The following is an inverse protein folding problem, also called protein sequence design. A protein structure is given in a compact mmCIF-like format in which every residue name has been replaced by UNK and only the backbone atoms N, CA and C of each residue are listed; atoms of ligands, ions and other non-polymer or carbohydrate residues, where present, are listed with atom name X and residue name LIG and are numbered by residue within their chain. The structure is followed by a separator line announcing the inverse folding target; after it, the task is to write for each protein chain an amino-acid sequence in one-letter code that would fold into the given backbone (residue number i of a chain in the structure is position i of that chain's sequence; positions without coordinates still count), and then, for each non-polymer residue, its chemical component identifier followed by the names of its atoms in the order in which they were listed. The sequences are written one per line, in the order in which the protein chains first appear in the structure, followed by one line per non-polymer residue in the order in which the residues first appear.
data_IF_038585302668
#
_entry.id   IF_038585302668
#
_cell.length_a   1.000
_cell.length_b   1.000
_cell.length_c   1.000
_cell.angle_alpha   90.00
_cell.angle_beta   90.00
_cell.angle_gamma   90.00
#
_symmetry.space_group_name_H-M   'P 1'
#
loop_
_entity.id
_entity.type
_entity.pdbx_description
1 polymer ?
#
# COMPACT_ATOMS: atom_id res chain seq x y z
N UNK A 1 -0.73 -40.32 21.84
CA UNK A 1 0.49 -40.17 20.82
C UNK A 1 -0.23 -39.80 19.70
N UNK A 2 -0.89 -37.91 19.36
CA UNK A 2 -1.15 -37.43 18.25
C UNK A 2 -0.33 -37.95 17.48
N UNK A 3 -0.60 -38.09 15.82
CA UNK A 3 -0.33 -38.42 14.99
C UNK A 3 0.94 -37.31 14.31
N UNK A 4 2.12 -37.40 14.25
CA UNK A 4 3.09 -36.71 14.04
C UNK A 4 3.23 -36.77 12.54
N UNK A 5 2.90 -37.86 11.62
CA UNK A 5 2.38 -38.06 10.10
C UNK A 5 1.45 -36.64 9.59
N UNK A 6 0.73 -36.33 10.02
CA UNK A 6 -0.67 -35.81 9.59
C UNK A 6 -0.24 -34.40 9.34
N UNK A 7 0.52 -33.75 10.52
CA UNK A 7 0.95 -32.49 10.22
C UNK A 7 2.19 -32.56 9.64
N UNK A 8 2.91 -32.91 8.95
CA UNK A 8 3.88 -32.76 8.08
C UNK A 8 3.60 -32.86 7.19
N UNK A 9 2.73 -33.94 6.56
CA UNK A 9 1.67 -34.08 5.33
C UNK A 9 1.32 -32.57 4.62
N UNK A 10 0.63 -32.59 5.42
CA UNK A 10 -0.08 -30.62 5.60
C UNK A 10 0.43 -29.55 5.45
N UNK A 11 1.25 -29.81 5.65
CA UNK A 11 2.13 -28.35 5.65
C UNK A 11 2.94 -28.46 4.50
N UNK A 12 3.62 -29.57 3.79
CA UNK A 12 4.14 -29.51 2.50
C UNK A 12 3.53 -29.26 1.04
N UNK A 13 2.27 -30.05 1.40
CA UNK A 13 1.32 -29.62 1.18
C UNK A 13 0.99 -28.17 0.98
N UNK A 14 0.73 -27.74 1.90
CA UNK A 14 0.42 -25.81 1.85
C UNK A 14 1.65 -25.59 1.13
N UNK A 15 3.23 -25.47 1.48
CA UNK A 15 4.35 -24.53 1.30
C UNK A 15 4.21 -25.16 -0.49
N UNK A 16 3.63 -26.69 -1.13
CA UNK A 16 4.15 -26.45 -2.52
C UNK A 16 2.41 -25.67 -3.46
N UNK A 17 1.49 -25.30 -2.45
CA UNK A 17 0.55 -25.10 -3.08
C UNK A 17 1.24 -23.45 -3.00
N UNK A 18 1.46 -22.97 -2.27
CA UNK A 18 2.10 -21.25 -1.57
C UNK A 18 3.09 -20.93 -3.38
N UNK A 19 4.19 -22.02 -3.15
CA UNK A 19 5.36 -21.83 -4.25
C UNK A 19 4.64 -21.73 -5.58
N UNK A 20 3.41 -23.01 -5.46
CA UNK A 20 2.52 -22.79 -7.23
C UNK A 20 2.24 -21.53 -7.14
N UNK A 21 1.73 -21.14 -6.27
CA UNK A 21 0.68 -19.33 -6.47
C UNK A 21 2.07 -18.49 -6.91
N UNK A 22 2.86 -18.44 -6.37
CA UNK A 22 4.15 -17.37 -6.45
C UNK A 22 4.64 -17.32 -7.72
N UNK A 23 4.26 -18.43 -8.02
CA UNK A 23 4.99 -18.87 -9.37
C UNK A 23 4.44 -18.27 -10.62
N UNK A 24 3.09 -18.72 -10.08
CA UNK A 24 1.89 -18.24 -11.34
C UNK A 24 2.28 -16.52 -11.28
N UNK A 25 1.99 -15.98 -9.76
CA UNK A 25 2.03 -14.58 -9.86
C UNK A 25 3.16 -13.80 -10.37
N UNK A 26 3.91 -14.57 -10.62
CA UNK A 26 5.46 -13.77 -10.95
C UNK A 26 5.34 -13.98 -12.87
N UNK A 27 4.78 -15.34 -13.21
CA UNK A 27 4.98 -15.58 -14.37
C UNK A 27 3.88 -14.54 -14.67
N UNK A 28 2.82 -14.65 -14.69
CA UNK A 28 1.55 -13.37 -14.85
C UNK A 28 1.91 -12.00 -14.84
N UNK A 29 2.57 -11.81 -14.12
CA UNK A 29 3.88 -10.35 -14.16
C UNK A 29 4.22 -10.08 -14.93
N UNK A 30 5.48 -10.85 -14.95
CA UNK A 30 6.68 -10.66 -15.93
C UNK A 30 6.47 -10.65 -17.43
N UNK A 31 5.11 -11.77 -17.57
CA UNK A 31 4.77 -11.94 -18.94
C UNK A 31 3.96 -11.08 -19.66
N UNK A 32 2.98 -9.90 -18.69
CA UNK A 32 1.61 -9.42 -18.79
C UNK A 32 2.44 -8.37 -18.02
N UNK A 33 3.41 -7.15 -18.24
CA UNK A 33 3.21 -6.17 -17.62
C UNK A 33 2.55 -4.64 -18.09
N UNK A 34 2.06 -3.89 -17.22
CA UNK A 34 1.31 -3.12 -17.42
C UNK A 34 2.03 -1.78 -17.25
N UNK A 35 2.94 -1.35 -18.03
CA UNK A 35 3.22 0.07 -18.41
C UNK A 35 2.42 1.46 -18.25
N UNK A 36 2.05 1.99 -17.50
CA UNK A 36 1.24 3.12 -17.56
C UNK A 36 2.40 4.43 -17.54
N UNK A 37 2.22 5.94 -17.90
CA UNK A 37 2.87 6.52 -18.09
C UNK A 37 3.73 7.20 -17.07
N UNK A 38 3.50 6.59 -15.58
CA UNK A 38 4.23 7.00 -14.64
C UNK A 38 5.69 6.07 -14.52
N UNK A 39 6.39 5.07 -15.69
CA UNK A 39 7.22 4.57 -15.78
C UNK A 39 7.98 5.62 -16.45
N UNK A 40 7.57 6.65 -17.21
CA UNK A 40 8.38 7.62 -17.79
C UNK A 40 9.54 8.22 -16.65
N UNK A 41 8.65 9.24 -15.46
CA UNK A 41 9.26 9.90 -14.53
C UNK A 41 10.19 8.92 -13.95
N UNK A 42 9.49 7.72 -13.16
CA UNK A 42 10.43 6.98 -12.72
C UNK A 42 11.87 6.51 -12.95
N UNK A 43 11.63 6.04 -13.98
CA UNK A 43 12.88 5.90 -14.94
C UNK A 43 13.85 6.74 -15.58
N UNK A 44 13.11 8.39 -15.46
CA UNK A 44 14.15 9.49 -15.70
C UNK A 44 14.81 9.67 -13.66
N UNK A 45 14.00 9.14 -13.02
CA UNK A 45 14.98 9.97 -11.46
C UNK A 45 16.15 8.87 -11.56
N UNK A 46 16.15 7.66 -12.60
CA UNK A 46 17.53 7.07 -12.17
C UNK A 46 18.95 7.98 -13.09
N UNK A 47 18.50 8.70 -13.94
CA UNK A 47 19.79 9.02 -14.48
C UNK A 47 20.01 10.89 -13.88
N UNK A 48 20.66 10.11 -12.57
CA UNK A 48 21.12 11.91 -11.72
C UNK A 48 22.38 12.23 -12.51
N UNK A 49 22.79 11.87 -13.63
CA UNK A 49 23.93 12.14 -14.08
C UNK A 49 23.66 13.69 -15.03
N UNK A 50 22.59 13.40 -15.04
CA UNK A 50 21.81 14.58 -16.56
C UNK A 50 20.53 14.91 -15.88
N UNK A 51 20.56 15.13 -14.52
CA UNK A 51 19.52 15.57 -13.79
C UNK A 51 19.98 17.40 -14.15
N UNK A 52 20.68 17.97 -14.30
CA UNK A 52 20.43 19.50 -14.52
C UNK A 52 20.39 19.95 -15.56
N UNK A 53 20.74 18.95 -16.66
CA UNK A 53 19.99 18.95 -18.11
C UNK A 53 18.68 18.19 -18.49
N UNK A 54 17.50 18.94 -18.65
CA UNK A 54 16.11 18.55 -19.11
C UNK A 54 16.22 18.10 -20.36
N UNK A 55 17.05 18.35 -21.21
CA UNK A 55 16.88 17.97 -22.49
C UNK A 55 17.77 16.60 -22.42
N UNK A 56 19.03 16.42 -21.92
CA UNK A 56 19.69 15.30 -21.85
C UNK A 56 19.31 13.72 -20.95
N UNK A 57 18.19 14.22 -19.94
CA UNK A 57 17.55 13.19 -19.50
C UNK A 57 16.48 12.88 -20.16
N UNK A 58 16.19 13.95 -20.78
CA UNK A 58 14.63 13.44 -21.54
C UNK A 58 14.90 12.94 -22.90
N UNK A 59 16.30 12.84 -22.97
CA UNK A 59 16.38 11.98 -24.23
C UNK A 59 16.98 11.06 -23.97
N UNK A 60 17.71 10.66 -23.03
CA UNK A 60 17.84 9.26 -22.11
C UNK A 60 17.12 8.37 -21.75
N UNK A 61 16.16 8.93 -20.62
CA UNK A 61 14.62 8.33 -20.94
C UNK A 61 14.43 7.54 -21.86
N UNK A 62 13.33 8.77 -22.79
CA UNK A 62 12.89 7.98 -23.96
C UNK A 62 13.46 7.00 -25.15
N UNK A 63 15.02 7.54 -25.24
CA UNK A 63 15.55 6.64 -25.39
C UNK A 63 15.99 5.52 -24.94
N UNK A 64 15.92 4.95 -23.83
CA UNK A 64 16.16 4.03 -22.78
C UNK A 64 14.43 2.96 -23.12
N UNK A 65 13.74 3.65 -22.55
CA UNK A 65 12.36 3.52 -22.82
C UNK A 65 12.38 2.67 -24.38
N UNK A 66 12.53 3.28 -25.40
CA UNK A 66 12.39 2.45 -26.80
C UNK A 66 13.18 1.78 -26.88
N UNK A 67 14.12 1.77 -26.27
CA UNK A 67 15.12 0.36 -26.55
C UNK A 67 15.03 -0.81 -25.56
N UNK A 68 14.13 -0.48 -24.33
CA UNK A 68 13.48 -1.31 -23.23
C UNK A 68 12.20 -2.25 -24.11
N UNK A 69 11.22 -1.59 -24.46
CA UNK A 69 10.03 -1.70 -24.58
C UNK A 69 9.63 -2.37 -26.39
N UNK A 70 8.65 -2.74 -26.50
CA UNK A 70 8.01 -3.29 -27.57
C UNK A 70 7.41 -1.51 -28.18
N UNK A 71 7.13 -1.74 -29.63
CA UNK A 71 6.13 -0.39 -30.22
C UNK A 71 5.21 -0.39 -29.79
N UNK A 72 4.32 -1.01 -29.05
CA UNK A 72 2.88 -0.52 -28.78
C UNK A 72 3.31 -0.59 -27.62
N UNK A 73 4.08 -0.47 -26.60
CA UNK A 73 4.14 -0.38 -25.28
C UNK A 73 4.34 1.23 -25.40
N UNK A 74 5.27 1.35 -26.25
CA UNK A 74 6.42 2.51 -26.21
C UNK A 74 4.77 3.73 -26.17
N UNK A 75 4.54 3.38 -27.75
CA UNK A 75 3.42 4.19 -28.52
C UNK A 75 2.55 4.45 -26.85
N UNK A 76 1.84 3.62 -26.84
CA UNK A 76 1.16 3.94 -24.98
C UNK A 76 1.71 4.94 -24.17
N UNK A 77 2.72 4.97 -24.13
CA UNK A 77 3.55 6.00 -22.78
C UNK A 77 3.72 7.48 -23.59
N UNK A 78 3.61 7.76 -25.02
CA UNK A 78 3.50 8.75 -25.39
C UNK A 78 2.23 9.33 -26.26
N UNK A 79 1.02 8.39 -25.74
CA UNK A 79 -0.03 8.43 -26.31
C UNK A 79 -0.87 9.21 -25.52
N UNK A 80 -1.94 10.02 -25.94
CA UNK A 80 -3.17 11.42 -25.06
C UNK A 80 -2.16 12.70 -25.25
N UNK A 81 -3.54 13.54 -25.26
CA UNK A 81 -2.46 14.92 -25.12
C UNK A 81 -1.63 15.86 -23.45
N UNK A 82 -1.99 14.70 -22.80
CA UNK A 82 -0.64 14.67 -21.84
C UNK A 82 0.66 14.42 -21.95
N UNK A 83 0.78 13.01 -22.36
CA UNK A 83 1.73 12.41 -22.46
C UNK A 83 2.62 12.82 -23.80
N UNK A 84 2.13 13.27 -25.01
CA UNK A 84 2.65 13.76 -26.11
C UNK A 84 3.21 15.15 -25.60
N UNK A 85 2.21 15.70 -24.81
CA UNK A 85 3.13 17.14 -24.42
C UNK A 85 4.78 17.05 -24.01
N UNK A 86 4.89 16.27 -22.72
CA UNK A 86 5.98 15.47 -22.17
C UNK A 86 6.78 14.87 -22.93
N UNK A 87 6.19 14.21 -24.03
CA UNK A 87 7.19 13.56 -25.01
C UNK A 87 8.27 14.71 -25.89
N UNK A 88 7.35 16.13 -26.40
CA UNK A 88 7.62 16.81 -27.44
C UNK A 88 8.51 18.12 -26.75
N UNK A 89 8.44 18.24 -25.05
CA UNK A 89 8.82 19.21 -24.70
C UNK A 89 9.82 18.54 -23.34
N UNK A 90 11.56 18.42 -22.79
CA UNK A 90 11.98 18.72 -22.30
C UNK A 90 11.92 19.30 -21.21
N UNK A 91 11.41 20.59 -21.08
CA UNK A 91 11.30 21.45 -20.36
C UNK A 91 9.87 20.84 -19.21
N UNK A 92 8.73 20.95 -20.10
CA UNK A 92 7.72 20.44 -19.53
C UNK A 92 7.90 18.74 -18.73
N UNK A 93 8.23 18.06 -19.46
CA UNK A 93 8.99 16.84 -18.99
C UNK A 93 9.57 16.92 -17.11
N UNK A 94 10.76 18.02 -17.62
CA UNK A 94 11.22 17.81 -15.82
C UNK A 94 10.46 18.44 -14.74
N UNK A 95 9.00 19.49 -15.45
CA UNK A 95 8.75 19.88 -14.58
C UNK A 95 7.97 18.63 -13.60
N UNK A 96 7.52 17.87 -14.34
CA UNK A 96 6.64 16.77 -13.35
C UNK A 96 7.64 16.05 -12.75
N UNK A 97 8.35 15.86 -12.75
CA UNK A 97 9.55 14.75 -12.15
C UNK A 97 9.51 15.40 -10.32
N UNK A 98 9.28 16.63 -9.57
CA UNK A 98 9.02 16.46 -8.07
C UNK A 98 7.84 16.08 -7.25
N UNK A 99 7.02 15.54 -8.44
CA UNK A 99 5.55 14.36 -8.04
C UNK A 99 5.96 13.17 -7.57
N UNK A 100 6.90 12.32 -8.59
CA UNK A 100 7.38 11.10 -8.40
C UNK A 100 8.65 11.20 -7.41
N UNK A 101 9.32 12.04 -7.35
CA UNK A 101 10.36 12.10 -6.27
C UNK A 101 10.26 12.17 -4.91
N UNK A 102 8.84 12.63 -4.83
CA UNK A 102 8.27 12.79 -3.69
C UNK A 102 8.19 11.54 -2.56
N UNK A 103 8.67 10.90 -3.35
CA UNK A 103 8.76 8.94 -2.91
C UNK A 103 10.09 8.62 -2.82
N UNK A 104 10.84 9.04 -1.37
CA UNK A 104 12.73 9.12 -1.73
C UNK A 104 12.77 7.72 -1.77
N UNK A 105 12.27 6.83 -0.47
CA UNK A 105 12.69 5.61 -0.60
C UNK A 105 12.43 4.80 -1.71
N UNK A 106 11.08 4.80 -2.29
CA UNK A 106 11.05 3.94 -4.08
C UNK A 106 12.19 4.41 -4.44
N UNK A 107 12.63 5.62 -4.76
CA UNK A 107 13.19 6.34 -5.88
C UNK A 107 14.73 5.91 -5.75
N UNK A 108 15.13 5.96 -4.18
CA UNK A 108 16.47 5.46 -3.72
C UNK A 108 17.19 4.10 -3.97
N UNK A 109 15.44 3.35 -3.74
CA UNK A 109 15.78 2.15 -4.50
C UNK A 109 16.15 1.46 -5.68
N UNK A 110 15.40 2.00 -6.47
CA UNK A 110 15.28 2.33 -7.87
C UNK A 110 16.82 2.56 -8.02
N UNK A 111 17.16 3.75 -8.02
CA UNK A 111 17.86 4.36 -8.24
C UNK A 111 19.55 2.96 -8.00
N UNK A 112 19.29 2.82 -6.89
CA UNK A 112 20.18 1.70 -6.21
C UNK A 112 20.18 0.10 -7.46
N UNK A 113 18.99 -0.35 -7.70
CA UNK A 113 19.18 -1.36 -8.82
C UNK A 113 19.75 -0.99 -10.06
N UNK A 114 19.23 0.38 -10.12
CA UNK A 114 20.14 0.78 -11.59
C UNK A 114 22.04 0.77 -11.07
N UNK A 115 22.05 1.19 -10.19
CA UNK A 115 23.62 1.44 -10.05
C UNK A 115 24.27 -0.01 -9.86
N UNK A 116 23.61 -0.98 -9.51
CA UNK A 116 23.64 -2.16 -9.20
C UNK A 116 24.08 -2.84 -10.76
N UNK A 117 23.64 -2.55 -11.91
CA UNK A 117 23.47 -2.71 -13.06
C UNK A 117 21.74 -3.35 -14.15
N UNK A 118 20.86 -3.54 -13.12
CA UNK A 118 19.48 -3.52 -13.50
C UNK A 118 18.91 -2.89 -14.16
N UNK A 119 18.62 -2.88 -15.65
CA UNK A 119 17.25 -1.87 -16.67
C UNK A 119 16.59 -1.33 -15.53
N UNK A 120 16.47 -0.01 -15.85
CA UNK A 120 15.62 0.49 -15.03
C UNK A 120 14.35 -0.02 -15.10
N UNK A 121 13.58 -0.45 -16.40
CA UNK A 121 12.57 -0.39 -16.68
C UNK A 121 11.69 -2.09 -16.17
N UNK A 122 12.73 -2.85 -15.95
CA UNK A 122 12.79 -4.07 -15.43
C UNK A 122 12.88 -3.86 -13.75
N UNK A 123 13.82 -2.71 -13.15
CA UNK A 123 13.77 -2.33 -11.53
C UNK A 123 12.80 -2.08 -11.31
N UNK A 124 11.62 -0.66 -12.00
CA UNK A 124 10.68 -0.78 -11.44
C UNK A 124 9.38 -1.79 -11.48
N UNK A 125 9.27 -3.04 -12.32
CA UNK A 125 8.46 -3.93 -12.26
C UNK A 125 9.07 -4.86 -11.09
N UNK A 126 10.14 -4.65 -10.55
CA UNK A 126 10.74 -5.75 -9.49
C UNK A 126 10.67 -4.83 -7.96
N UNK A 127 10.32 -3.90 -8.29
CA UNK A 127 9.68 -3.07 -7.10
C UNK A 127 8.12 -3.42 -6.59
N UNK A 128 7.74 -3.64 -7.53
CA UNK A 128 6.13 -4.15 -7.85
C UNK A 128 6.07 -5.34 -7.24
N UNK A 129 6.32 -6.11 -8.03
CA UNK A 129 6.44 -7.94 -7.79
C UNK A 129 6.93 -8.68 -7.04
N UNK A 130 8.26 -7.89 -6.23
CA UNK A 130 8.56 -8.52 -5.36
C UNK A 130 8.39 -8.62 -3.86
N UNK A 131 7.51 -7.71 -3.67
CA UNK A 131 6.77 -6.95 -2.52
C UNK A 131 5.60 -7.57 -2.43
N UNK A 132 5.02 -7.82 -3.82
CA UNK A 132 3.67 -8.53 -4.09
C UNK A 132 4.08 -10.43 -3.27
N UNK A 133 4.94 -11.18 -3.99
CA UNK A 133 5.29 -12.08 -3.33
C UNK A 133 5.56 -12.22 -1.93
N UNK A 134 6.38 -11.29 -1.27
CA UNK A 134 6.86 -10.88 -0.03
C UNK A 134 5.54 -10.71 0.88
N UNK A 135 4.63 -10.08 0.28
CA UNK A 135 3.00 -10.06 1.10
C UNK A 135 2.47 -11.28 1.38
N UNK A 136 1.87 -12.11 0.05
CA UNK A 136 1.91 -13.69 0.40
C UNK A 136 2.87 -14.24 1.23
N UNK A 137 4.10 -14.61 1.87
CA UNK A 137 4.99 -15.11 2.39
C UNK A 137 4.90 -14.80 3.82
N UNK A 138 4.39 -13.31 4.34
CA UNK A 138 3.97 -13.02 5.15
C UNK A 138 3.11 -13.25 5.76
N UNK A 139 1.92 -12.96 4.84
CA UNK A 139 0.86 -13.57 5.36
C UNK A 139 -0.09 -14.54 5.40
N UNK A 140 0.86 -16.16 5.18
CA UNK A 140 0.70 -17.39 5.02
C UNK A 140 1.68 -17.58 6.43
N UNK A 141 2.90 -16.90 6.95
CA UNK A 141 3.62 -17.03 8.05
C UNK A 141 2.32 -16.87 9.16
N UNK A 142 1.76 -15.58 8.81
CA UNK A 142 1.12 -14.99 9.81
C UNK A 142 -0.16 -16.13 10.28
N UNK A 143 -0.50 -16.28 9.14
CA UNK A 143 -2.26 -16.98 8.98
C UNK A 143 -1.88 -18.55 9.65
N UNK A 144 -1.04 -18.77 9.43
CA UNK A 144 -0.65 -20.39 9.70
C UNK A 144 -0.35 -21.29 11.30
N UNK A 145 -0.06 -19.49 11.93
CA UNK A 145 0.06 -19.50 13.88
C UNK A 145 -1.07 -19.06 14.04
N UNK A 146 -2.48 -18.90 13.33
CA UNK A 146 -3.63 -18.59 13.83
C UNK A 146 -4.69 -20.09 13.30
N UNK A 147 -4.24 -20.55 12.08
CA UNK A 147 -5.18 -21.84 11.79
C UNK A 147 -4.38 -22.78 11.29
N UNK A 148 -4.39 -23.72 10.75
CA UNK A 148 -3.71 -24.70 9.82
C UNK A 148 -2.82 -24.24 8.49
N UNK A 149 -2.18 -24.93 8.61
CA UNK A 149 -1.03 -24.59 7.40
C UNK A 149 -1.74 -24.43 5.78
N UNK A 150 -2.80 -25.32 5.81
CA UNK A 150 -3.88 -25.34 4.18
C UNK A 150 -4.78 -24.57 4.29
N UNK A 151 -5.45 -23.93 5.87
CA UNK A 151 -6.21 -23.09 5.68
C UNK A 151 -5.53 -21.50 5.10
N UNK A 152 -4.40 -21.64 6.12
CA UNK A 152 -3.63 -20.09 5.87
C UNK A 152 -3.36 -19.91 4.22
N UNK A 153 -2.97 -21.17 3.31
CA UNK A 153 -2.43 -21.05 2.07
C UNK A 153 -3.61 -20.72 1.27
N UNK A 154 -4.86 -21.06 1.39
CA UNK A 154 -5.93 -20.84 0.98
C UNK A 154 -6.92 -19.60 0.90
N UNK A 155 -6.91 -18.91 2.33
CA UNK A 155 -6.98 -17.89 2.48
C UNK A 155 -5.96 -16.68 1.59
N UNK A 156 -4.60 -17.05 1.83
CA UNK A 156 -3.59 -16.07 0.77
C UNK A 156 -3.69 -16.11 -0.45
N UNK A 157 -4.39 -17.17 -1.13
CA UNK A 157 -4.56 -17.56 -2.48
C UNK A 157 -6.02 -16.37 -2.25
N UNK A 158 -6.83 -16.45 -1.91
CA UNK A 158 -8.00 -16.11 -1.44
C UNK A 158 -8.03 -14.32 -1.61
N UNK A 159 -7.36 -14.13 -0.65
CA UNK A 159 -6.53 -12.69 -0.40
C UNK A 159 -5.33 -12.50 -2.02
N UNK A 160 -4.59 -13.24 -2.26
CA UNK A 160 -4.07 -12.39 -3.70
C UNK A 160 -5.30 -12.31 -5.03
N UNK A 161 -6.17 -12.85 -5.24
CA UNK A 161 -6.90 -12.84 -5.69
C UNK A 161 -7.88 -11.79 -5.76
N UNK A 162 -8.43 -11.66 -4.41
CA UNK A 162 -9.77 -10.39 -3.42
C UNK A 162 -9.07 -9.37 -3.52
N UNK A 163 -7.60 -9.15 -3.42
CA UNK A 163 -7.27 -7.95 -3.38
C UNK A 163 -6.38 -7.16 -4.05
N UNK A 164 -6.59 -8.11 -5.28
CA UNK A 164 -6.44 -8.02 -6.59
C UNK A 164 -5.13 -8.00 -7.05
N UNK A 165 -4.23 -8.37 -5.87
CA UNK A 165 -2.36 -8.15 -6.13
C UNK A 165 -1.82 -8.96 -7.37
N UNK A 166 -2.10 -9.35 -8.55
CA UNK A 166 -2.04 -9.71 -10.00
C UNK A 166 -1.84 -8.60 -10.51
N UNK A 167 -2.69 -7.68 -10.52
CA UNK A 167 -2.45 -6.48 -11.20
C UNK A 167 -1.70 -5.55 -10.34
N UNK A 168 -1.52 -5.40 -8.80
CA UNK A 168 -0.80 -4.50 -8.40
C UNK A 168 0.92 -5.20 -8.71
N UNK A 169 1.20 -6.39 -9.01
CA UNK A 169 2.20 -6.53 -8.90
C UNK A 169 2.65 -6.56 -10.27
N UNK A 170 1.84 -6.44 -11.20
CA UNK A 170 2.43 -6.27 -12.86
C UNK A 170 2.47 -4.41 -13.22
N UNK A 171 1.89 -3.68 -12.52
CA UNK A 171 1.70 -2.49 -12.75
C UNK A 171 2.98 -1.48 -12.12
N UNK A 172 4.09 -0.46 -12.31
CA UNK A 172 5.17 -0.37 -11.92
C UNK A 172 4.87 0.90 -11.06
N UNK A 173 4.20 0.36 -9.99
CA UNK A 173 4.06 1.78 -8.81
C UNK A 173 4.28 1.16 -7.60
N UNK A 174 4.67 2.21 -7.04
CA UNK A 174 4.70 2.31 -5.24
C UNK A 174 4.26 1.31 -4.28
N UNK A 175 3.01 1.25 -4.73
CA UNK A 175 1.93 0.65 -4.16
C UNK A 175 1.86 -0.63 -3.27
N UNK A 176 2.40 -1.82 -4.52
CA UNK A 176 2.96 -3.09 -3.18
C UNK A 176 4.04 -3.16 -2.63
N UNK A 177 5.27 -1.75 -2.83
CA UNK A 177 6.47 -1.89 -2.19
C UNK A 177 5.71 -1.17 -0.27
N UNK A 178 4.45 0.18 -0.82
CA UNK A 178 4.23 0.71 0.34
C UNK A 178 3.66 -0.54 1.21
N UNK A 179 2.72 -1.49 0.45
CA UNK A 179 1.98 -2.35 0.96
C UNK A 179 2.71 -3.44 2.02
N UNK A 180 3.73 -3.89 1.65
CA UNK A 180 4.28 -4.42 2.37
C UNK A 180 5.35 -4.07 3.46
N UNK A 181 5.81 -2.73 3.14
CA UNK A 181 6.35 -1.89 4.41
C UNK A 181 5.16 -1.69 6.11
N UNK A 182 3.80 -1.73 5.41
CA UNK A 182 2.61 -1.26 6.45
C UNK A 182 2.27 -3.03 6.37
N UNK A 183 2.22 -4.31 6.02
CA UNK A 183 1.94 -5.10 6.01
C UNK A 183 3.15 -5.89 7.16
N UNK A 184 4.40 -6.00 7.22
CA UNK A 184 5.72 -6.16 7.63
C UNK A 184 5.59 -5.38 9.00
N UNK A 185 5.58 -4.33 8.89
CA UNK A 185 5.25 -3.64 10.67
C UNK A 185 4.05 -3.92 11.46
N UNK A 186 3.19 -4.39 10.66
CA UNK A 186 2.02 -4.79 11.63
C UNK A 186 2.77 -6.26 12.02
N UNK A 187 2.82 -7.06 11.07
CA UNK A 187 3.47 -8.54 11.56
C UNK A 187 4.25 -7.97 12.75
N UNK A 188 5.18 -7.13 12.60
CA UNK A 188 6.49 -7.03 13.55
C UNK A 188 5.35 -6.63 14.59
N UNK A 189 4.34 -6.18 14.82
CA UNK A 189 4.17 -5.14 16.14
C UNK A 189 3.06 -6.42 16.76
N UNK A 190 2.21 -7.27 16.17
CA UNK A 190 1.01 -8.32 16.50
C UNK A 190 1.44 -9.22 16.56
N UNK A 191 2.28 -10.03 15.54
CA UNK A 191 2.54 -11.44 15.38
C UNK A 191 3.74 -11.76 16.18
N UNK A 192 4.86 -10.54 15.72
CA UNK A 192 6.26 -10.98 16.60
C UNK A 192 6.31 -9.95 17.88
N UNK A 193 5.95 -9.34 17.95
CA UNK A 193 6.36 -8.53 19.56
C UNK A 193 7.10 -7.69 19.25
N UNK A 194 7.57 -7.39 17.95
CA UNK A 194 9.26 -6.51 17.77
C UNK A 194 8.85 -5.11 17.57
N UNK A 195 8.77 -4.36 18.76
CA UNK A 195 8.34 -2.80 18.39
C UNK A 195 9.30 -2.05 17.54
N UNK A 196 10.68 -2.39 17.82
CA UNK A 196 11.55 -1.63 16.90
C UNK A 196 11.21 -2.01 15.57
N UNK A 197 11.34 -2.93 15.09
CA UNK A 197 11.03 -3.61 13.82
C UNK A 197 9.68 -3.39 13.27
N UNK A 198 8.64 -2.71 14.20
CA UNK A 198 7.35 -2.02 13.91
C UNK A 198 7.50 -0.69 13.32
N UNK A 199 8.16 -0.26 14.27
CA UNK A 199 8.67 1.42 13.80
C UNK A 199 9.31 1.50 12.36
N UNK A 200 10.26 0.50 12.30
CA UNK A 200 11.11 1.26 11.43
C UNK A 200 10.31 1.04 10.23
N UNK A 201 9.61 -0.44 10.00
CA UNK A 201 8.57 -0.68 9.22
C UNK A 201 7.73 0.41 8.67
N UNK A 202 6.59 0.88 9.52
CA UNK A 202 6.02 1.60 9.39
C UNK A 202 6.45 3.16 9.11
N UNK A 203 7.70 3.06 10.13
CA UNK A 203 8.06 4.56 9.48
C UNK A 203 8.71 4.90 7.76
N UNK A 204 9.45 4.15 7.76
CA UNK A 204 9.96 3.46 6.23
C UNK A 204 8.61 3.77 5.33
N UNK A 205 7.47 3.09 5.63
CA UNK A 205 6.26 3.29 4.58
C UNK A 205 6.20 4.72 3.78
N UNK A 206 5.84 5.98 5.05
CA UNK A 206 5.92 7.12 4.37
C UNK A 206 6.90 7.69 3.46
N UNK A 207 8.48 7.13 3.77
CA UNK A 207 9.18 7.78 2.31
C UNK A 207 8.72 6.79 1.78
N UNK A 208 8.00 5.60 1.08
CA UNK A 208 7.78 5.01 -0.15
C UNK A 208 6.44 5.29 -0.18
N UNK A 209 5.69 5.67 0.45
CA UNK A 209 4.25 6.57 0.27
C UNK A 209 3.73 7.41 0.95
N UNK A 210 3.51 8.96 1.02
CA UNK A 210 3.57 9.91 1.97
C UNK A 210 1.73 9.74 2.44
N UNK A 211 1.26 8.78 2.06
CA UNK A 211 0.03 9.18 1.95
C UNK A 211 -0.41 8.03 3.04
N UNK A 212 1.08 6.97 3.69
CA UNK A 212 0.29 5.95 4.34
C UNK A 212 0.94 6.79 5.86
N UNK A 213 0.73 8.00 5.96
CA UNK A 213 0.81 8.92 7.07
C UNK A 213 -0.85 8.91 7.75
N UNK A 214 -2.21 8.81 6.91
CA UNK A 214 -3.06 8.75 7.41
C UNK A 214 -3.47 7.16 8.23
N UNK A 215 -2.71 6.48 7.95
CA UNK A 215 -2.81 4.84 9.07
C UNK A 215 -1.69 4.94 9.86
N UNK A 216 -0.39 5.42 9.56
CA UNK A 216 0.39 5.28 10.55
C UNK A 216 0.52 6.19 11.52
N UNK A 217 0.33 7.32 11.56
CA UNK A 217 -0.08 8.48 12.40
C UNK A 217 -1.01 8.04 13.45
N UNK A 218 -2.13 7.82 13.15
CA UNK A 218 -3.38 7.71 13.48
C UNK A 218 -3.04 5.80 14.54
N UNK A 219 -2.44 5.10 14.34
CA UNK A 219 -1.98 3.71 14.62
C UNK A 219 -1.32 4.16 16.01
N UNK A 220 0.07 5.04 15.45
CA UNK A 220 1.27 5.23 16.72
C UNK A 220 0.36 6.01 17.85
N UNK A 221 -0.60 7.10 17.52
CA UNK A 221 -1.50 7.46 18.75
C UNK A 221 -2.18 6.44 19.12
N UNK A 222 -2.96 5.50 18.62
CA UNK A 222 -3.56 4.49 19.31
C UNK A 222 -2.53 3.84 20.56
N UNK A 223 -1.41 3.61 19.96
CA UNK A 223 -0.52 2.95 20.58
C UNK A 223 0.03 3.54 21.79
N UNK A 224 0.18 4.80 21.62
CA UNK A 224 0.36 5.64 22.82
C UNK A 224 -0.65 5.48 23.71
N UNK A 225 -1.81 6.13 23.79
CA UNK A 225 -2.87 5.93 24.39
C UNK A 225 -3.47 4.43 24.70
N UNK A 226 -3.13 3.78 24.12
CA UNK A 226 -3.28 2.19 24.88
C UNK A 226 -2.78 2.58 26.03
N UNK A 227 -1.17 2.78 26.04
CA UNK A 227 0.09 2.28 26.65
C UNK A 227 -0.56 3.25 27.53
N UNK A 228 -0.36 4.26 27.67
CA UNK A 228 -1.16 5.37 28.76
C UNK A 228 -2.44 5.18 29.61
N UNK A 229 -3.45 4.63 29.41
CA UNK A 229 -4.86 3.52 29.60
C UNK A 229 -4.44 2.96 30.42
N UNK A 230 -2.91 2.21 29.79
CA UNK A 230 -3.38 0.65 30.82
C UNK A 230 -2.32 1.07 32.31
N UNK A 231 -2.29 2.37 32.16
CA UNK A 231 -1.43 2.58 33.39
C UNK A 231 0.18 2.26 33.81
N UNK A 232 0.15 1.94 32.29
CA UNK A 232 1.96 1.91 32.14
C UNK A 232 2.91 2.83 32.25
N UNK A 233 3.92 2.39 32.56
CA UNK A 233 5.06 4.02 33.01
C UNK A 233 5.21 4.61 31.58
N UNK A 234 5.06 6.19 31.82
CA UNK A 234 5.54 7.08 30.27
C UNK A 234 6.46 6.83 29.95
N UNK A 235 7.56 6.10 30.89
CA UNK A 235 9.11 6.19 30.70
C UNK A 235 9.74 4.62 30.17
N UNK A 236 8.96 3.70 29.72
CA UNK A 236 8.48 2.46 29.33
C UNK A 236 9.50 2.71 27.71
N UNK A 237 10.44 1.85 27.85
CA UNK A 237 11.13 1.61 26.24
C UNK A 237 10.10 1.68 25.05
N UNK A 238 8.68 1.22 25.29
CA UNK A 238 7.52 0.69 24.17
C UNK A 238 6.92 2.31 23.86
N UNK A 239 7.27 2.47 24.79
CA UNK A 239 6.64 4.26 24.80
C UNK A 239 6.98 5.25 24.32
N UNK A 240 8.50 5.20 24.42
CA UNK A 240 9.52 5.87 23.47
C UNK A 240 9.51 5.34 22.18
N UNK A 241 9.68 3.88 21.92
CA UNK A 241 9.34 3.65 20.29
C UNK A 241 8.13 4.07 19.70
N UNK A 242 6.97 4.02 20.44
CA UNK A 242 5.51 4.28 19.87
C UNK A 242 5.60 6.06 19.84
N UNK A 243 6.06 6.89 20.42
CA UNK A 243 6.23 8.40 20.64
C UNK A 243 6.97 8.69 19.59
N UNK A 244 8.27 8.33 19.57
CA UNK A 244 9.23 8.58 18.46
C UNK A 244 8.89 8.15 16.85
N UNK A 245 8.00 6.90 16.65
CA UNK A 245 7.69 6.93 15.29
C UNK A 245 6.85 7.64 15.19
N UNK A 246 5.67 7.78 15.98
CA UNK A 246 5.03 8.97 15.99
C UNK A 246 5.43 10.14 15.53
N UNK A 247 6.23 10.88 16.25
CA UNK A 247 6.97 11.88 15.75
C UNK A 247 8.05 11.96 14.79
N UNK A 248 8.45 10.78 14.59
CA UNK A 248 9.50 10.79 12.75
C UNK A 248 8.57 10.33 11.88
N UNK A 249 7.30 9.71 12.09
CA UNK A 249 6.43 10.04 10.82
C UNK A 249 5.68 11.36 10.62
N UNK A 250 5.27 12.40 11.78
CA UNK A 250 5.04 13.50 11.08
C UNK A 250 5.96 14.59 10.86
N UNK A 251 7.13 14.32 11.31
CA UNK A 251 8.02 14.97 10.80
C UNK A 251 8.93 14.56 9.47
N UNK A 252 8.65 13.85 9.41
CA UNK A 252 8.69 12.81 7.80
C UNK A 252 8.23 13.43 6.87
N UNK A 253 6.76 13.16 7.15
CA UNK A 253 5.70 13.74 6.15
C UNK A 253 5.89 15.55 5.78
N UNK A 254 6.09 16.48 6.72
CA UNK A 254 6.38 17.81 6.63
C UNK A 254 7.66 17.63 5.93
N UNK A 255 8.62 17.17 6.30
CA UNK A 255 10.03 17.57 5.86
C UNK A 255 9.91 17.16 4.35
N UNK A 256 9.54 15.82 3.90
CA UNK A 256 9.42 15.32 2.50
C UNK A 256 8.38 16.09 1.65
N UNK A 257 7.26 17.12 2.42
CA UNK A 257 6.06 17.72 1.62
C UNK A 257 7.31 19.27 1.70
N UNK A 258 7.79 19.71 2.55
CA UNK A 258 8.30 20.82 2.10
C UNK A 258 9.90 20.93 1.19
N UNK A 259 10.42 20.12 0.82
CA UNK A 259 11.92 19.79 0.23
C UNK A 259 10.84 19.49 -1.32
N UNK A 260 10.07 18.94 -1.75
CA UNK A 260 9.75 18.75 -2.76
C UNK A 260 8.39 19.24 -3.34
N UNK A 261 8.49 20.82 -2.63
CA UNK A 261 7.43 21.40 -2.88
C UNK A 261 6.14 20.64 -3.17
N UNK A 262 5.29 19.92 -2.48
CA UNK A 262 4.41 19.04 -2.04
C UNK A 262 3.07 19.56 -1.60
N UNK A 263 2.16 19.96 -2.69
CA UNK A 263 0.72 20.72 -2.46
C UNK A 263 -0.44 19.57 -2.52
N UNK A 264 -1.17 19.05 -1.33
CA UNK A 264 -2.05 18.16 -1.87
C UNK A 264 -3.18 19.05 -2.60
N UNK A 265 -3.55 19.85 -2.81
CA UNK A 265 -4.76 20.50 -3.40
C UNK A 265 -3.88 20.80 -5.00
N UNK A 266 -2.76 20.72 -5.39
CA UNK A 266 -2.14 20.57 -6.19
C UNK A 266 -1.94 19.42 -7.39
N UNK A 267 -1.81 18.23 -6.53
CA UNK A 267 -2.04 16.75 -6.30
C UNK A 267 -3.75 16.41 -7.02
N UNK A 268 -4.41 16.91 -6.10
CA UNK A 268 -5.79 16.78 -5.92
C UNK A 268 -6.44 17.20 -7.31
N UNK A 269 -5.91 18.54 -7.93
CA UNK A 269 -6.57 19.03 -9.11
C UNK A 269 -5.77 18.28 -10.28
N UNK A 270 -4.39 18.03 -9.98
CA UNK A 270 -4.09 17.62 -11.20
C UNK A 270 -4.70 16.09 -11.50
N UNK A 271 -4.80 15.15 -10.64
CA UNK A 271 -5.41 13.30 -10.77
C UNK A 271 -7.01 13.67 -11.36
N UNK A 272 -7.55 14.71 -10.15
CA UNK A 272 -9.19 14.37 -10.66
C UNK A 272 -10.17 15.25 -11.46
N UNK A 273 -9.19 16.65 -11.67
CA UNK A 273 -10.02 17.68 -12.46
C UNK A 273 -9.17 17.87 -13.60
N UNK A 274 -8.07 18.24 -13.40
CA UNK A 274 -7.73 18.28 -15.12
C UNK A 274 -5.70 18.01 -14.86
N UNK A 275 -5.39 16.82 -15.53
CA UNK A 275 -3.72 16.68 -16.10
C UNK A 275 -3.10 18.13 -16.54
N UNK A 276 -2.63 18.61 -15.38
CA UNK A 276 -1.41 19.71 -15.49
C UNK A 276 -0.23 19.70 -16.63
N UNK A 277 -0.14 20.34 -17.62
CA UNK A 277 1.12 20.24 -18.50
C UNK A 277 2.32 20.93 -17.30
N UNK A 278 2.20 22.18 -16.97
CA UNK A 278 2.93 22.86 -16.39
C UNK A 278 2.66 23.10 -15.10
N UNK A 279 3.32 21.99 -13.67
CA UNK A 279 2.68 21.80 -12.82
C UNK A 279 3.49 22.56 -11.64
N UNK A 280 4.98 23.64 -12.20
CA UNK A 280 5.17 24.17 -11.34
C UNK A 280 4.50 25.62 -11.44
N UNK A 281 4.08 26.39 -12.64
CA UNK A 281 3.09 27.14 -12.47
C UNK A 281 1.73 26.55 -12.04
N UNK A 282 1.48 25.95 -11.59
CA UNK A 282 -0.26 25.70 -11.03
C UNK A 282 0.18 26.67 -9.52
N UNK A 283 -1.15 27.68 -9.72
CA UNK A 283 -1.47 28.81 -9.02
C UNK A 283 -3.28 28.77 -8.12
N UNK A 284 -4.00 27.80 -8.63
CA UNK A 284 -4.96 27.69 -8.30
C UNK A 284 -5.18 27.88 -7.10
N UNK A 285 -5.78 28.66 -6.77
CA UNK A 285 -6.18 28.67 -5.21
C UNK A 285 -7.40 27.60 -5.06
N UNK A 286 -7.33 27.00 -3.43
CA UNK A 286 -8.20 26.26 -3.15
C UNK A 286 -9.80 26.32 -3.18
N UNK A 287 -10.48 25.84 -3.76
CA UNK A 287 -11.61 25.83 -4.18
C UNK A 287 -12.74 25.03 -3.73
N UNK A 288 -13.48 25.11 -2.39
CA UNK A 288 -14.50 24.82 -2.00
C UNK A 288 -15.64 24.05 -2.96
N UNK A 289 -15.78 24.83 -3.71
CA UNK A 289 -16.76 24.48 -4.83
C UNK A 289 -16.31 23.13 -5.51
N UNK A 290 -15.26 23.16 -6.13
CA UNK A 290 -14.36 22.17 -6.89
C UNK A 290 -14.79 21.25 -6.34
N UNK A 291 -14.06 21.43 -4.75
CA UNK A 291 -14.11 20.23 -4.21
C UNK A 291 -15.00 19.46 -3.54
N UNK A 292 -16.19 20.37 -3.20
CA UNK A 292 -17.37 19.83 -3.34
C UNK A 292 -17.84 19.25 -4.41
N UNK A 293 -17.73 19.34 -5.73
CA UNK A 293 -17.98 18.88 -6.83
C UNK A 293 -17.70 16.93 -7.26
N UNK A 294 -16.31 17.04 -6.89
CA UNK A 294 -15.83 15.93 -6.83
C UNK A 294 -15.78 15.05 -5.93
N UNK A 295 -16.51 15.38 -4.85
CA UNK A 295 -16.59 14.74 -4.05
C UNK A 295 -18.34 14.39 -4.06
N UNK A 296 -18.67 14.94 -4.74
CA UNK A 296 -20.05 14.72 -5.15
C UNK A 296 -20.20 13.27 -6.49
N UNK A 297 -19.38 14.06 -7.23
CA UNK A 297 -19.08 12.97 -8.65
C UNK A 297 -18.40 11.56 -7.61
N UNK A 298 -17.78 11.74 -7.11
CA UNK A 298 -17.17 10.40 -6.60
C UNK A 298 -17.79 9.44 -5.63
N UNK A 299 -19.39 10.25 -4.92
CA UNK A 299 -20.67 9.77 -4.37
C UNK A 299 -21.20 8.81 -5.45
N UNK A 300 -21.74 9.76 -6.46
CA UNK A 300 -21.98 9.69 -7.81
C UNK A 300 -21.58 8.39 -8.32
N UNK A 301 -20.27 8.01 -8.62
CA UNK A 301 -19.44 7.20 -9.25
C UNK A 301 -19.85 5.67 -8.55
N UNK A 302 -19.55 6.15 -7.35
CA UNK A 302 -19.69 5.15 -5.64
C UNK A 302 -21.20 4.44 -5.79
N UNK A 303 -21.98 4.84 -6.18
CA UNK A 303 -23.40 4.09 -5.81
C UNK A 303 -24.41 4.34 -7.33
N UNK A 304 -23.87 4.64 -8.37
CA UNK A 304 -24.78 4.90 -9.20
C UNK A 304 -24.42 4.35 -10.50
N UNK A 305 -22.86 3.97 -10.89
CA UNK A 305 -22.26 3.55 -11.93
C UNK A 305 -21.72 2.28 -11.91
N UNK A 306 -22.03 1.20 -10.82
CA UNK A 306 -21.41 -0.12 -10.36
C UNK A 306 -20.12 0.10 -10.19
N UNK A 307 -19.19 1.47 -10.01
CA UNK A 307 -18.31 1.24 -9.77
C UNK A 307 -17.24 0.89 -8.20
N UNK A 308 -18.26 0.39 -7.66
CA UNK A 308 -18.35 0.07 -6.26
C UNK A 308 -18.27 -1.23 -6.06
N UNK A 309 -19.43 -2.00 -7.09
CA UNK A 309 -18.38 -3.09 -7.72
C UNK A 309 -17.21 -4.15 -8.24
N UNK A 310 -16.69 -2.94 -9.23
CA UNK A 310 -15.49 -2.98 -9.82
C UNK A 310 -14.40 -3.01 -9.01
N UNK A 311 -14.54 -2.69 -7.64
CA UNK A 311 -13.76 -2.43 -6.27
C UNK A 311 -13.92 -3.26 -5.53
N UNK A 312 -12.75 -4.12 -5.10
CA UNK A 312 -12.93 -4.74 -3.85
C UNK A 312 -13.10 -4.66 -2.38
N UNK A 313 -13.42 -3.61 -2.53
CA UNK A 313 -13.87 -2.71 -0.99
C UNK A 313 -14.67 -3.05 0.02
N UNK A 314 -15.86 -3.51 -0.89
CA UNK A 314 -17.71 -4.20 -0.19
C UNK A 314 -17.80 -5.35 0.11
N UNK A 315 -16.51 -6.26 -0.79
CA UNK A 315 -16.40 -7.60 -0.10
C UNK A 315 -15.26 -7.51 0.96
N UNK A 316 -14.66 -6.61 1.30
CA UNK A 316 -13.60 -6.72 2.42
C UNK A 316 -14.76 -6.08 3.42
N UNK A 317 -15.10 -4.97 3.18
CA UNK A 317 -16.56 -4.85 4.22
C UNK A 317 -17.18 -5.43 5.07
N UNK A 318 -17.99 -6.58 3.82
CA UNK A 318 -18.51 -7.32 4.20
C UNK A 318 -17.98 -8.43 5.18
N UNK A 319 -17.07 -8.86 5.14
CA UNK A 319 -15.88 -9.48 5.78
C UNK A 319 -15.65 -8.96 7.03
N UNK A 320 -15.40 -8.39 6.93
CA UNK A 320 -15.45 -6.98 8.55
C UNK A 320 -16.76 -6.93 9.09
N UNK A 321 -17.59 -6.71 8.57
CA UNK A 321 -19.31 -7.03 8.98
C UNK A 321 -19.36 -8.46 9.66
N UNK A 322 -19.18 -9.23 8.88
CA UNK A 322 -19.56 -10.73 9.55
C UNK A 322 -18.35 -10.77 10.81
N UNK A 323 -17.39 -10.72 10.77
CA UNK A 323 -16.49 -10.47 12.03
C UNK A 323 -16.63 -10.20 13.07
N UNK A 324 -16.98 -8.92 12.89
CA UNK A 324 -17.33 -7.75 13.91
C UNK A 324 -18.82 -8.25 14.63
N UNK A 325 -19.36 -8.75 13.94
CA UNK A 325 -21.12 -9.53 14.29
C UNK A 325 -20.62 -10.18 15.83
N UNK A 326 -21.68 -9.47 16.81
CA UNK A 326 -21.67 -10.05 18.12
C UNK A 326 -20.80 -9.63 19.38
N UNK A 327 -19.40 -8.83 18.42
CA UNK A 327 -18.25 -8.32 19.13
C UNK A 327 -17.91 -6.88 19.06
N UNK A 328 -19.16 -6.25 18.28
CA UNK A 328 -18.33 -4.86 18.22
C UNK A 328 -18.62 -3.86 19.53
N UNK A 329 -19.48 -3.73 20.37
CA UNK A 329 -19.73 -3.20 21.34
C UNK A 329 -18.65 -3.14 22.83
N UNK A 330 -18.12 -4.70 22.72
CA UNK A 330 -17.10 -5.09 23.44
C UNK A 330 -15.56 -4.58 22.69
N UNK A 331 -15.34 -4.68 21.23
CA UNK A 331 -14.17 -3.49 20.70
C UNK A 331 -14.23 -2.65 20.43
N UNK A 332 -15.25 -1.84 20.58
CA UNK A 332 -15.32 -0.75 20.70
C UNK A 332 -15.17 0.07 22.36
N UNK A 333 -15.37 -0.59 23.10
CA UNK A 333 -15.23 -0.26 24.43
C UNK A 333 -13.69 -0.38 24.90
N UNK A 334 -13.17 -1.76 24.38
CA UNK A 334 -11.73 -1.82 23.86
C UNK A 334 -10.70 -1.14 23.99
N UNK A 335 -10.95 -0.58 22.79
CA UNK A 335 -10.80 0.18 22.07
C UNK A 335 -10.52 1.99 22.37
N UNK A 336 -11.62 2.23 23.22
CA UNK A 336 -11.47 3.28 23.83
C UNK A 336 -11.15 3.39 25.28
N UNK A 337 -11.51 2.23 26.12
CA UNK A 337 -11.14 2.00 27.44
C UNK A 337 -10.19 0.57 27.26
N UNK A 338 -8.88 0.62 26.94
CA UNK A 338 -8.15 -0.57 27.32
C UNK A 338 -7.83 -1.05 28.04
N UNK A 339 -8.08 -2.25 28.25
CA UNK A 339 -7.91 -3.14 29.52
C UNK A 339 -6.28 -4.14 29.34
N UNK A 340 -5.99 -4.09 27.39
CA UNK A 340 -5.16 -4.91 26.93
C UNK A 340 -4.37 -4.49 25.92
N UNK A 341 -3.28 -4.88 25.19
CA UNK A 341 -2.47 -4.02 24.17
C UNK A 341 -3.33 -4.32 23.05
N UNK A 342 -2.96 -3.34 22.58
CA UNK A 342 -3.39 -3.15 21.06
C UNK A 342 -3.85 -5.11 19.99
N UNK A 343 -4.92 -5.23 19.69
CA UNK A 343 -5.29 -5.91 19.73
C UNK A 343 -5.27 -6.47 17.77
N UNK A 344 -5.46 -7.14 16.66
CA UNK A 344 -5.77 -6.99 15.49
C UNK A 344 -7.48 -6.59 15.37
N UNK A 345 -8.26 -6.57 16.10
CA UNK A 345 -9.55 -5.82 16.36
C UNK A 345 -9.63 -4.14 16.36
N UNK A 346 -8.58 -3.99 16.90
CA UNK A 346 -8.87 -2.36 17.42
C UNK A 346 -7.58 -2.13 15.76
N UNK A 347 -6.77 -2.84 15.29
CA UNK A 347 -6.55 -1.93 14.02
C UNK A 347 -7.24 -1.99 12.93
N UNK A 348 -8.44 -3.11 12.64
CA UNK A 348 -9.06 -3.68 12.02
C UNK A 348 -9.98 -2.49 11.96
N UNK A 349 -10.69 -2.08 13.44
CA UNK A 349 -11.06 -0.78 13.36
C UNK A 349 -10.65 0.28 12.74
N UNK A 350 -9.52 0.77 12.82
CA UNK A 350 -8.72 1.68 12.19
C UNK A 350 -8.71 1.79 11.23
N UNK A 351 -8.96 0.32 10.49
CA UNK A 351 -9.29 0.59 8.63
C UNK A 351 -9.71 1.18 8.34
N UNK A 352 -11.36 1.35 8.75
CA UNK A 352 -12.59 2.11 8.82
C UNK A 352 -12.76 3.26 8.68
N UNK A 353 -11.64 3.81 9.55
CA UNK A 353 -11.71 5.15 9.83
C UNK A 353 -10.70 5.74 8.39
N UNK A 354 -9.83 5.16 8.07
CA UNK A 354 -8.90 5.21 6.95
C UNK A 354 -9.64 5.19 5.54
N UNK A 355 -10.16 4.06 5.16
CA UNK A 355 -11.49 4.45 3.93
C UNK A 355 -12.27 5.48 4.20
N UNK A 356 -12.88 5.99 5.20
CA UNK A 356 -13.65 6.87 5.29
C UNK A 356 -12.49 8.59 5.17
N UNK A 357 -11.19 8.22 5.50
CA UNK A 357 -10.44 9.64 5.32
C UNK A 357 -9.77 9.66 3.54
N UNK A 358 -9.61 7.98 3.52
CA UNK A 358 -9.47 8.26 1.61
C UNK A 358 -10.42 8.63 1.13
N UNK A 359 -11.68 8.32 1.25
CA UNK A 359 -12.81 8.67 0.56
C UNK A 359 -12.99 10.60 0.58
N UNK A 360 -12.61 10.99 1.26
CA UNK A 360 -12.33 12.00 1.51
C UNK A 360 -11.59 12.84 1.20
N UNK A 361 -10.25 12.47 1.33
CA UNK A 361 -8.94 13.40 1.24
C UNK A 361 -8.76 13.13 -0.11
N UNK A 362 -9.00 12.19 -0.83
CA UNK A 362 -8.40 11.31 -2.64
C UNK A 362 -9.49 10.66 -3.32
N UNK A 363 -10.59 11.11 -3.52
CA UNK A 363 -11.80 10.19 -3.87
C UNK A 363 -11.76 9.33 -5.51
N UNK A 364 -10.58 8.67 -5.50
CA UNK A 364 -10.50 8.29 -6.66
C UNK A 364 -10.94 6.97 -6.44
N UNK A 365 -12.31 6.42 -6.68
CA UNK A 365 -12.91 5.35 -7.32
C UNK A 365 -12.39 3.88 -7.29
N UNK A 366 -12.08 4.34 -9.26
CA UNK A 366 -11.48 3.66 -10.17
C UNK A 366 -10.35 2.54 -9.45
N UNK A 367 -9.52 3.44 -8.77
CA UNK A 367 -8.14 3.00 -8.22
C UNK A 367 -7.71 3.56 -7.07
N UNK A 368 -9.02 2.76 -5.83
CA UNK A 368 -9.28 2.67 -4.86
C UNK A 368 -7.99 1.75 -4.07
N UNK A 369 -8.16 0.70 -4.79
CA UNK A 369 -7.99 -0.56 -4.17
C UNK A 369 -6.35 -0.64 -3.98
N UNK A 370 -5.17 0.19 -4.69
CA UNK A 370 -4.45 -0.33 -4.73
C UNK A 370 -3.75 0.45 -3.54
N UNK A 371 -4.26 1.33 -2.87
CA UNK A 371 -4.08 2.05 -1.81
C UNK A 371 -4.57 1.38 -0.51
N UNK A 372 -5.70 0.31 -0.80
CA UNK A 372 -6.09 -0.34 0.36
C UNK A 372 -5.73 -2.24 0.79
N UNK A 373 -4.41 -2.59 -0.05
CA UNK A 373 -4.15 -3.87 -0.12
C UNK A 373 -3.73 -3.90 2.15
N UNK A 374 -3.07 -2.97 2.23
CA UNK A 374 -2.90 -3.53 3.61
C UNK A 374 -3.96 -3.64 4.61
N UNK A 375 -4.82 -2.70 4.53
CA UNK A 375 -6.05 -2.61 5.20
C UNK A 375 -6.77 -4.17 4.88
N UNK A 376 -7.20 -4.32 3.38
CA UNK A 376 -7.57 -5.71 3.24
C UNK A 376 -6.94 -6.77 3.71
N UNK A 377 -5.65 -7.08 4.15
CA UNK A 377 -4.98 -8.16 4.82
C UNK A 377 -5.38 -8.08 5.91
N UNK A 378 -5.29 -6.86 7.12
CA UNK A 378 -5.96 -6.75 8.36
C UNK A 378 -7.12 -7.23 8.64
N UNK A 379 -8.37 -6.86 7.52
CA UNK A 379 -9.02 -7.27 7.79
C UNK A 379 -9.82 -8.77 7.40
N UNK A 380 -8.88 -9.27 6.27
CA UNK A 380 -9.07 -10.96 6.45
C UNK A 380 -8.15 -11.64 7.61
N UNK A 381 -7.28 -10.94 8.52
CA UNK A 381 -6.58 -11.16 8.92
C UNK A 381 -7.13 -11.84 10.49
N UNK A 382 -8.00 -10.65 10.38
CA UNK A 382 -9.33 -10.60 12.07
C UNK A 382 -10.14 -11.65 11.67
N UNK A 383 -10.78 -11.90 10.63
CA UNK A 383 -12.17 -12.51 10.10
C UNK A 383 -11.41 -13.69 10.46
N UNK A 384 -10.44 -14.51 9.51
CA UNK A 384 -9.93 -15.42 9.88
C UNK A 384 -9.59 -15.90 11.31
N UNK A 385 -9.04 -14.96 12.48
CA UNK A 385 -8.83 -15.54 13.69
C UNK A 385 -9.81 -15.43 14.53
N UNK A 386 -11.37 -14.69 14.19
CA UNK A 386 -12.60 -14.86 14.49
C UNK A 386 -12.98 -16.06 14.27
N UNK A 387 -12.95 -16.77 13.06
CA UNK A 387 -13.90 -18.14 12.87
C UNK A 387 -12.73 -19.30 13.42
N UNK A 388 -11.29 -19.30 13.44
CA UNK A 388 -10.27 -19.97 14.51
C UNK A 388 -10.94 -20.51 16.00
N UNK A 389 -11.12 -19.42 16.82
CA UNK A 389 -11.77 -19.22 17.91
C UNK A 389 -13.24 -19.53 17.68
N UNK A 390 -14.22 -20.13 16.68
CA UNK A 390 -15.60 -20.16 16.85
C UNK A 390 -14.92 -21.71 16.86
N UNK A 391 -14.14 -22.20 16.08
CA UNK A 391 -14.10 -23.74 16.00
C UNK A 391 -13.76 -24.66 17.62
N UNK A 392 -12.84 -23.63 17.90
CA UNK A 392 -12.17 -23.97 19.57
C UNK A 392 -12.90 -24.22 20.61
N UNK A 393 -13.81 -22.97 20.69
CA UNK A 393 -15.40 -22.89 21.36
C UNK A 393 -16.33 -23.82 21.66
N UNK A 394 -16.57 -23.78 19.81
CA UNK A 394 -17.91 -25.15 19.70
C UNK A 394 -18.19 -26.39 20.16
N UNK A 395 -16.47 -26.96 19.72
CA UNK A 395 -15.96 -28.04 19.85
C UNK A 395 -15.74 -28.41 20.95
N UNK A 396 -16.06 -27.67 22.42
CA UNK A 396 -16.08 -28.20 23.76
C UNK A 396 -18.04 -28.10 23.94
N UNK A 397 -18.89 -28.62 23.08
CA UNK A 397 -19.88 -28.32 23.84
C UNK A 397 -20.70 -29.54 23.23
N UNK A 398 -20.24 -30.03 22.24
CA UNK A 398 -20.82 -31.85 22.22
C UNK A 398 -20.19 -32.94 23.11
#
# INVERSE_FOLDING_TARGET
MRAIGSTTISTRAAIALLALHLLALSWFALTHPIYTWDVVPYVATTFTTEADDPAAMHEATYGLLRQSLDAAQFNSLIGGEYAAAMYASPENFAGQLSMYEIKPLYVLVLRGLAAAGANPVDGIIWLSLVPGLLICVILFLWLRNLTGPVQAVLAVILFSIGARLFDLSRVPVPDSFSALAVIAGLWCLLARRWTAGAVVCLGLSIWIRTNNIIFVAPLFLLLCWNHLRRGEPPRSEEFYWYGGGLAFSVLSYFWISAVFDYDWWRLFHHTLIESQIDIAAFAEPFSVALYLEVLRGAAVKLFASGAMIATVLPLFLLLWLIAWAGTWRGNLAGMLWPARPVSLADVSLLCLVVFGAFLILFPLIAGLDRFLTPYYAVIMLYAVSRISDFEVTGGRQE
#
